data_IF_477836040653
#
_entry.id   IF_477836040653
#
_cell.length_a   1.000
_cell.length_b   1.000
_cell.length_c   1.000
_cell.angle_alpha   90.00
_cell.angle_beta   90.00
_cell.angle_gamma   90.00
#
_symmetry.space_group_name_H-M   'P 1'
#
loop_
_entity.id
_entity.type
_entity.pdbx_description
1 polymer ?
#
# COMPACT_ATOMS: atom_id res chain seq x y z
N UNK A 1 -16.02 11.71 -12.59
CA UNK A 1 -14.65 10.80 -11.41
C UNK A 1 -13.61 11.33 -11.99
N UNK A 2 -12.72 11.73 -10.96
CA UNK A 2 -11.42 12.51 -11.56
C UNK A 2 -10.78 11.29 -11.52
N UNK A 3 -10.10 10.57 -12.95
CA UNK A 3 -9.01 9.49 -13.37
C UNK A 3 -7.74 9.17 -11.89
N UNK A 4 -7.58 10.81 -11.29
CA UNK A 4 -6.25 10.85 -10.08
C UNK A 4 -7.11 9.87 -9.06
N UNK A 5 -8.68 9.40 -8.46
CA UNK A 5 -9.09 9.15 -7.53
C UNK A 5 -9.09 7.31 -7.98
N UNK A 6 -9.71 7.24 -9.35
CA UNK A 6 -9.14 5.73 -9.55
C UNK A 6 -7.60 5.16 -9.66
N UNK A 7 -6.72 6.35 -10.04
CA UNK A 7 -5.28 5.32 -9.71
C UNK A 7 -4.50 5.59 -8.39
N UNK A 8 -5.24 6.48 -7.35
CA UNK A 8 -4.85 6.09 -5.53
C UNK A 8 -5.42 4.77 -5.33
N UNK A 9 -6.74 4.67 -5.86
CA UNK A 9 -7.65 3.65 -5.26
C UNK A 9 -6.94 2.08 -5.77
N UNK A 10 -6.86 2.18 -7.20
CA UNK A 10 -5.67 0.96 -7.63
C UNK A 10 -4.35 0.58 -6.75
N UNK A 11 -3.77 1.92 -6.97
CA UNK A 11 -2.36 1.59 -5.96
C UNK A 11 -2.85 1.46 -4.15
N UNK A 12 -3.55 1.72 -3.69
CA UNK A 12 -4.12 1.51 -2.40
C UNK A 12 -4.38 -0.01 -2.02
N UNK A 13 -4.78 -0.55 -3.49
CA UNK A 13 -4.99 -2.04 -3.35
C UNK A 13 -3.86 -3.06 -3.47
N UNK A 14 -3.14 -2.43 -4.30
CA UNK A 14 -1.96 -3.23 -4.49
C UNK A 14 -0.73 -3.19 -3.49
N UNK A 15 -0.82 -1.73 -2.40
CA UNK A 15 0.33 -1.05 -1.46
C UNK A 15 -0.36 -2.16 -0.31
N UNK A 16 -1.59 -2.23 0.08
CA UNK A 16 -2.48 -2.85 0.62
C UNK A 16 -1.53 -4.39 0.84
N UNK A 17 -1.61 -5.20 -0.41
CA UNK A 17 -1.81 -6.32 -0.58
C UNK A 17 0.01 -6.78 -0.53
N UNK A 18 0.93 -5.66 -0.66
CA UNK A 18 2.18 -6.15 -0.58
C UNK A 18 2.60 -6.12 0.70
N UNK A 19 2.57 -5.05 1.56
CA UNK A 19 2.43 -4.54 3.15
C UNK A 19 1.86 -6.41 3.77
N UNK A 20 0.71 -6.53 3.48
CA UNK A 20 -0.11 -7.54 4.49
C UNK A 20 0.81 -8.87 4.15
N UNK A 21 1.58 -9.36 2.39
CA UNK A 21 2.23 -10.11 2.07
C UNK A 21 3.66 -10.18 2.64
N UNK A 22 4.46 -9.01 2.75
CA UNK A 22 5.32 -9.16 3.95
C UNK A 22 5.25 -9.49 5.62
N UNK A 23 3.98 -8.96 5.98
CA UNK A 23 3.58 -9.20 7.32
C UNK A 23 3.01 -10.66 7.73
N UNK A 24 2.63 -11.45 6.42
CA UNK A 24 2.14 -12.53 6.36
C UNK A 24 3.43 -13.13 6.45
N UNK A 25 4.70 -12.67 5.49
CA UNK A 25 5.54 -14.03 5.12
C UNK A 25 6.68 -13.67 6.94
N UNK A 26 6.68 -12.39 7.09
CA UNK A 26 7.44 -12.54 8.60
C UNK A 26 6.81 -13.38 10.00
N UNK A 27 5.89 -13.54 9.87
CA UNK A 27 4.81 -14.05 10.85
C UNK A 27 4.83 -15.62 10.60
N UNK A 28 5.28 -16.14 9.30
CA UNK A 28 5.21 -17.46 8.88
C UNK A 28 6.54 -17.96 8.98
N UNK A 29 7.79 -16.88 8.89
CA UNK A 29 8.91 -17.29 8.76
C UNK A 29 9.78 -17.61 10.37
N UNK A 30 8.83 -16.67 11.55
CA UNK A 30 9.23 -16.59 12.85
C UNK A 30 8.69 -17.75 13.14
N UNK A 31 9.44 -19.14 13.74
CA UNK A 31 8.43 -20.16 14.66
C UNK A 31 7.45 -19.84 15.86
N UNK A 32 8.45 -19.21 16.45
CA UNK A 32 7.87 -18.48 17.84
C UNK A 32 6.35 -17.82 17.39
N UNK A 33 6.08 -16.97 16.15
CA UNK A 33 5.07 -16.09 15.48
C UNK A 33 4.15 -17.32 14.79
N UNK A 34 5.10 -18.24 14.49
CA UNK A 34 3.93 -19.18 13.50
C UNK A 34 3.11 -20.32 15.12
N UNK A 35 3.16 -20.77 15.75
CA UNK A 35 2.57 -21.05 16.89
C UNK A 35 1.16 -19.94 16.95
N UNK A 36 1.52 -18.65 16.51
CA UNK A 36 0.35 -17.73 16.83
C UNK A 36 0.28 -17.05 15.96
N UNK A 37 0.18 -17.63 14.59
CA UNK A 37 -0.34 -17.42 13.26
C UNK A 37 -1.62 -17.02 13.35
N UNK A 38 -2.74 -18.02 14.32
CA UNK A 38 -4.20 -17.56 14.62
C UNK A 38 -4.41 -16.50 14.92
N UNK A 39 -3.56 -15.76 15.71
CA UNK A 39 -3.78 -14.36 15.69
C UNK A 39 -3.02 -13.43 15.38
N UNK A 40 -1.67 -14.01 15.04
CA UNK A 40 -0.78 -12.83 13.93
C UNK A 40 -1.18 -12.74 13.07
N UNK A 41 -1.79 -13.55 12.11
CA UNK A 41 -2.35 -13.32 10.56
C UNK A 41 -3.47 -11.95 10.59
N UNK A 42 -4.64 -12.24 11.62
CA UNK A 42 -5.36 -10.83 11.96
C UNK A 42 -4.61 -10.22 12.49
N UNK A 43 -3.74 -9.95 12.97
CA UNK A 43 -3.15 -8.48 13.91
C UNK A 43 -2.40 -7.49 12.20
N UNK A 44 -1.68 -8.39 11.86
CA UNK A 44 -0.69 -8.18 10.22
C UNK A 44 -2.23 -7.55 9.38
N UNK A 45 -3.31 -8.05 9.27
CA UNK A 45 -4.10 -7.31 8.48
C UNK A 45 -4.92 -5.93 9.07
N UNK A 46 -4.73 -5.54 10.24
CA UNK A 46 -5.49 -4.87 11.09
C UNK A 46 -4.14 -3.62 10.65
N UNK A 47 -3.24 -3.94 10.97
CA UNK A 47 -1.66 -3.05 11.49
C UNK A 47 -1.76 -2.27 9.53
N UNK A 48 -1.91 -3.73 8.73
CA UNK A 48 -1.78 -3.42 7.00
C UNK A 48 -2.48 -2.23 6.69
N UNK A 49 -4.12 -2.29 7.34
CA UNK A 49 -5.13 -1.67 6.98
C UNK A 49 -5.01 -0.35 7.57
N UNK A 50 -4.49 -0.01 8.75
CA UNK A 50 -3.81 1.18 8.80
C UNK A 50 -3.00 2.20 8.31
N UNK A 51 -1.86 1.24 8.33
CA UNK A 51 -0.43 1.34 7.39
C UNK A 51 -0.80 1.93 6.05
N UNK A 52 -2.13 1.37 5.41
CA UNK A 52 -2.38 1.62 3.98
C UNK A 52 -3.36 2.95 3.57
N UNK A 53 -3.37 3.36 4.25
CA UNK A 53 -4.60 4.47 4.21
C UNK A 53 -3.20 5.87 4.38
N UNK A 54 -2.61 5.61 4.98
CA UNK A 54 -1.08 6.79 5.70
C UNK A 54 -0.41 6.33 4.64
N UNK A 55 -0.04 5.52 4.11
CA UNK A 55 1.02 4.91 2.83
C UNK A 55 0.44 6.12 1.41
N UNK A 56 -0.92 5.46 1.08
CA UNK A 56 -1.79 6.03 0.42
C UNK A 56 -1.86 7.49 0.08
N UNK A 57 -1.81 8.16 1.04
CA UNK A 57 -1.76 9.28 1.56
C UNK A 57 -0.13 10.14 1.31
N UNK A 58 0.61 9.02 1.57
CA UNK A 58 2.11 9.91 1.12
C UNK A 58 2.56 9.44 0.03
N UNK A 59 2.05 9.05 -0.80
CA UNK A 59 2.27 8.14 -2.46
C UNK A 59 1.49 9.27 -3.74
N UNK A 60 -0.11 9.31 -3.01
CA UNK A 60 -0.60 10.42 -3.51
C UNK A 60 0.05 11.74 -4.29
N UNK A 61 1.00 12.46 -3.47
CA UNK A 61 1.34 13.63 -3.64
C UNK A 61 3.04 13.12 -4.55
N UNK A 62 3.38 12.79 -4.15
CA UNK A 62 4.70 11.84 -4.94
C UNK A 62 4.39 11.72 -6.97
N UNK A 63 3.08 11.10 -6.83
CA UNK A 63 2.65 10.40 -8.42
C UNK A 63 2.14 12.29 -8.76
N UNK A 64 1.66 13.03 -8.14
CA UNK A 64 1.27 14.62 -9.15
C UNK A 64 2.39 15.35 -9.59
N UNK A 65 3.40 15.35 -8.83
CA UNK A 65 4.61 15.97 -9.38
C UNK A 65 5.35 15.73 -10.69
N UNK A 66 4.70 14.41 -10.81
CA UNK A 66 5.77 13.77 -11.83
C UNK A 66 4.42 13.51 -13.22
N UNK A 67 3.48 13.62 -13.18
CA UNK A 67 2.92 13.52 -14.23
C UNK A 67 2.62 15.12 -15.13
N UNK A 68 2.90 16.34 -14.24
CA UNK A 68 2.24 17.71 -14.72
C UNK A 68 4.09 17.99 -15.68
N UNK A 69 4.28 17.95 -14.89
CA UNK A 69 5.33 18.02 -15.58
C UNK A 69 5.66 17.46 -17.11
N UNK A 70 5.29 15.93 -17.14
CA UNK A 70 5.45 15.28 -18.57
C UNK A 70 4.46 16.52 -19.28
N UNK A 71 3.60 16.50 -18.80
CA UNK A 71 2.33 16.86 -19.85
C UNK A 71 2.33 18.27 -20.24
N UNK A 72 3.48 18.92 -19.40
CA UNK A 72 4.05 20.47 -19.81
C UNK A 72 5.08 20.58 -20.91
N UNK A 73 5.83 19.44 -20.35
CA UNK A 73 6.84 19.11 -21.99
C UNK A 73 6.81 18.43 -23.18
N UNK A 74 5.51 17.68 -23.10
CA UNK A 74 4.83 17.26 -24.13
C UNK A 74 3.85 18.48 -25.06
N UNK A 75 3.62 19.49 -24.34
CA UNK A 75 2.73 20.59 -25.23
C UNK A 75 3.60 21.79 -25.34
N UNK A 76 5.10 21.24 -25.41
CA UNK A 76 5.78 22.30 -25.61
C UNK A 76 6.43 22.22 -26.77
#
# INVERSE_FOLDING_TARGET
MSVRFQIAAVLCIVVNSVIFGIGAITVLSIPALAEHAKYGLPAVILISFLVTPLASWFLAPRMRNRYWQRRKAAAR
#
